data_IF_009858926577
#
_entry.id   IF_009858926577
#
_cell.length_a   1.000
_cell.length_b   1.000
_cell.length_c   1.000
_cell.angle_alpha   90.00
_cell.angle_beta   90.00
_cell.angle_gamma   90.00
#
_symmetry.space_group_name_H-M   'P 1'
#
loop_
_entity.id
_entity.type
_entity.pdbx_description
1 polymer ?
#
# COMPACT_ATOMS: atom_id res chain seq x y z
N UNK A 1 -19.74 -13.94 -2.99
CA UNK A 1 -18.40 -14.01 -2.45
C UNK A 1 -18.26 -12.62 -1.61
N UNK A 2 -17.56 -12.36 -0.79
CA UNK A 2 -17.58 -11.56 0.17
C UNK A 2 -17.05 -10.50 -0.03
N UNK A 3 -17.26 -9.66 0.51
CA UNK A 3 -16.80 -7.82 0.10
C UNK A 3 -15.43 -8.22 0.63
N UNK A 4 -14.93 -8.61 1.52
CA UNK A 4 -13.22 -8.75 2.14
C UNK A 4 -12.48 -9.06 1.24
N UNK A 5 -12.87 -10.19 0.42
CA UNK A 5 -11.76 -11.36 -0.52
C UNK A 5 -12.26 -10.38 -2.01
N UNK A 6 -12.83 -9.58 -2.60
CA UNK A 6 -12.93 -8.71 -3.51
C UNK A 6 -12.25 -7.35 -3.15
N UNK A 7 -11.76 -6.64 -1.68
CA UNK A 7 -11.13 -5.82 -1.91
C UNK A 7 -9.77 -6.64 -1.58
N UNK A 8 -9.39 -7.38 -1.26
CA UNK A 8 -7.88 -7.98 -1.54
C UNK A 8 -7.56 -8.66 -3.01
N UNK A 9 -8.19 -8.75 -3.77
CA UNK A 9 -8.64 -9.17 -5.23
C UNK A 9 -8.01 -7.77 -6.00
N UNK A 10 -8.56 -6.50 -5.63
CA UNK A 10 -8.69 -5.35 -6.57
C UNK A 10 -7.16 -4.67 -5.75
N UNK A 11 -6.24 -5.14 -4.52
CA UNK A 11 -5.51 -4.32 -4.05
C UNK A 11 -4.79 -4.96 -5.01
N UNK A 12 -4.08 -6.84 -5.19
CA UNK A 12 -3.42 -7.49 -5.45
C UNK A 12 -3.49 -6.90 -7.60
N UNK A 13 -4.28 -6.21 -7.82
CA UNK A 13 -4.54 -5.82 -9.16
C UNK A 13 -3.91 -4.22 -9.35
N UNK A 14 -3.51 -3.45 -8.25
CA UNK A 14 -3.50 -2.27 -8.08
C UNK A 14 -1.61 -2.15 -7.67
N UNK A 15 -1.20 -3.88 -7.28
CA UNK A 15 0.11 -4.19 -6.54
C UNK A 15 0.68 -4.22 -8.02
N UNK A 16 0.28 -4.57 -8.99
CA UNK A 16 0.37 -5.50 -10.25
C UNK A 16 0.28 -4.66 -11.39
N UNK A 17 0.28 -3.09 -10.92
CA UNK A 17 0.28 -2.29 -11.87
C UNK A 17 -0.92 -1.88 -12.85
N UNK A 18 -1.81 -2.66 -12.53
CA UNK A 18 -2.96 -2.66 -13.47
C UNK A 18 -3.85 -0.62 -12.46
N UNK A 19 -4.35 -0.06 -13.47
CA UNK A 19 -5.01 1.49 -13.45
C UNK A 19 -6.31 1.21 -12.58
N UNK A 20 -6.11 2.17 -11.77
CA UNK A 20 -7.72 2.14 -10.96
C UNK A 20 -9.07 2.30 -11.89
N UNK A 21 -8.52 2.45 -13.23
CA UNK A 21 -9.80 2.54 -14.01
C UNK A 21 -9.83 1.20 -15.14
N UNK A 22 -9.27 0.26 -15.22
CA UNK A 22 -8.70 -1.04 -15.25
C UNK A 22 -9.44 -1.78 -14.77
N UNK A 23 -8.74 -1.95 -13.52
CA UNK A 23 -9.71 -2.31 -12.36
C UNK A 23 -11.77 -1.86 -12.51
N UNK A 24 -11.91 -0.90 -12.54
CA UNK A 24 -13.47 -0.71 -12.35
C UNK A 24 -13.89 -0.97 -13.61
N UNK A 25 -13.05 -1.57 -14.58
CA UNK A 25 -13.71 -1.95 -15.82
C UNK A 25 -13.72 -3.37 -15.99
N UNK A 26 -12.54 -3.70 -15.11
CA UNK A 26 -12.66 -5.43 -15.13
C UNK A 26 -13.65 -6.16 -14.24
N UNK A 27 -13.90 -5.43 -13.36
CA UNK A 27 -14.34 -6.01 -12.43
C UNK A 27 -15.98 -5.06 -12.05
N UNK A 28 -17.08 -5.23 -11.97
CA UNK A 28 -18.10 -4.41 -11.79
C UNK A 28 -18.38 -4.00 -10.70
N UNK A 29 -17.78 -3.56 -9.51
CA UNK A 29 -17.55 -3.53 -7.89
C UNK A 29 -18.03 -2.70 -7.67
N UNK A 30 -19.31 -2.49 -6.55
CA UNK A 30 -19.58 -1.44 -5.80
C UNK A 30 -18.34 -0.03 -5.47
N UNK A 31 -18.67 1.22 -5.98
CA UNK A 31 -17.41 2.02 -5.63
C UNK A 31 -16.71 2.20 -4.42
N UNK A 32 -17.46 1.86 -3.70
CA UNK A 32 -17.03 1.87 -1.87
C UNK A 32 -16.02 1.29 -1.41
N UNK A 33 -15.71 -0.50 -2.45
CA UNK A 33 -15.13 -1.17 -2.32
C UNK A 33 -13.96 -0.95 -3.05
N UNK A 34 -13.48 -0.49 -3.84
CA UNK A 34 -13.03 -0.02 -4.85
C UNK A 34 -11.85 1.43 -3.97
N UNK A 35 -12.62 2.18 -3.54
CA UNK A 35 -12.24 3.62 -2.66
C UNK A 35 -11.41 2.74 -1.46
N UNK A 36 -12.30 2.24 -0.88
CA UNK A 36 -11.34 1.58 0.57
C UNK A 36 -10.14 1.02 -0.27
N UNK A 37 -10.05 -0.20 -0.99
CA UNK A 37 -8.73 -1.02 -1.71
C UNK A 37 -7.68 0.00 -1.81
N UNK A 38 -7.87 1.17 -2.65
CA UNK A 38 -7.21 2.42 -3.08
C UNK A 38 -6.57 3.18 -1.96
N UNK A 39 -7.47 3.51 -0.96
CA UNK A 39 -7.20 4.22 0.25
C UNK A 39 -6.60 3.24 1.04
N UNK A 40 -6.26 2.15 1.91
CA UNK A 40 -5.70 1.18 2.16
C UNK A 40 -4.21 1.21 1.51
N UNK A 41 -4.57 0.49 0.23
CA UNK A 41 -3.11 0.62 -0.36
C UNK A 41 -2.02 2.06 -0.40
N UNK A 42 -2.54 3.16 -0.67
CA UNK A 42 -1.81 4.28 -0.24
C UNK A 42 -1.22 4.38 0.94
N UNK A 43 -2.01 3.83 2.25
CA UNK A 43 -1.96 3.72 3.66
C UNK A 43 -0.93 3.00 3.96
N UNK A 44 -0.59 1.86 2.72
CA UNK A 44 0.18 1.32 3.16
C UNK A 44 1.94 1.39 2.43
N UNK A 45 1.87 1.92 1.63
CA UNK A 45 2.55 2.70 0.42
C UNK A 45 3.64 3.72 1.63
N UNK A 46 2.72 4.42 1.99
CA UNK A 46 2.73 5.42 3.35
C UNK A 46 3.69 5.34 4.29
N UNK A 47 3.34 4.16 5.03
CA UNK A 47 3.99 3.39 6.41
C UNK A 47 5.22 2.78 5.81
N UNK A 48 5.16 2.02 4.79
CA UNK A 48 6.41 1.67 4.33
C UNK A 48 7.74 2.77 3.86
N UNK A 49 7.05 3.98 3.31
CA UNK A 49 8.15 4.20 3.12
C UNK A 49 8.37 5.51 4.11
N UNK A 50 7.59 5.51 5.05
CA UNK A 50 7.55 6.23 6.34
C UNK A 50 8.80 5.51 7.54
N UNK A 51 8.27 3.89 7.70
CA UNK A 51 9.67 2.79 8.03
C UNK A 51 10.55 2.89 7.95
N UNK A 52 10.99 3.11 6.23
CA UNK A 52 12.47 3.26 5.14
C UNK A 52 13.34 4.49 6.03
N UNK A 53 12.25 5.52 6.28
CA UNK A 53 13.09 6.77 6.93
C UNK A 53 13.76 6.66 8.38
N UNK A 54 12.40 5.97 9.40
CA UNK A 54 13.01 5.85 10.48
C UNK A 54 13.94 4.60 10.57
N UNK A 55 13.89 3.89 9.44
CA UNK A 55 14.90 2.51 9.75
C UNK A 55 16.49 3.66 9.29
N UNK A 56 16.36 4.51 8.11
CA UNK A 56 17.69 5.11 7.99
C UNK A 56 18.14 6.04 9.04
N UNK A 57 17.73 6.50 9.66
CA UNK A 57 17.42 7.50 10.84
C UNK A 57 18.26 6.66 12.22
N UNK A 58 17.87 5.73 12.38
CA UNK A 58 18.36 4.34 13.62
C UNK A 58 19.72 3.58 12.99
N UNK A 59 19.84 3.31 11.50
CA UNK A 59 20.84 3.48 10.99
C UNK A 59 22.56 4.40 11.15
N UNK A 60 21.71 5.42 10.95
CA UNK A 60 22.10 6.66 10.66
C UNK A 60 23.61 6.89 12.55
N UNK A 61 22.66 7.02 13.70
CA UNK A 61 22.32 7.09 14.77
C UNK A 61 23.60 6.14 15.27
N UNK A 62 23.01 4.81 15.14
CA UNK A 62 24.10 3.94 15.28
C UNK A 62 25.82 3.94 14.67
N UNK A 63 25.57 4.11 13.77
CA UNK A 63 27.36 4.72 13.18
C UNK A 63 27.67 5.27 13.95
N UNK A 64 26.79 6.86 13.81
CA UNK A 64 27.40 8.01 15.14
C UNK A 64 27.98 7.46 16.25
N UNK A 65 27.19 6.74 16.90
CA UNK A 65 27.66 6.39 18.85
C UNK A 65 28.90 5.18 18.70
N UNK A 66 28.88 4.81 17.80
CA UNK A 66 30.06 3.24 17.27
C UNK A 66 31.56 4.01 17.19
N UNK A 67 31.39 5.70 16.98
CA UNK A 67 32.96 6.70 16.68
C UNK A 67 33.22 7.22 18.01
N UNK A 68 32.88 7.02 18.57
CA UNK A 68 32.29 7.63 19.86
C UNK A 68 33.98 7.12 20.90
#
# INVERSE_FOLDING_TARGET
MSAIQLTAQLRQLLDRGYSIDDVRNLVAVPHEVLEQAIREHRLQEHNRRHDRLLQGQADFAMRLGSRG
#
